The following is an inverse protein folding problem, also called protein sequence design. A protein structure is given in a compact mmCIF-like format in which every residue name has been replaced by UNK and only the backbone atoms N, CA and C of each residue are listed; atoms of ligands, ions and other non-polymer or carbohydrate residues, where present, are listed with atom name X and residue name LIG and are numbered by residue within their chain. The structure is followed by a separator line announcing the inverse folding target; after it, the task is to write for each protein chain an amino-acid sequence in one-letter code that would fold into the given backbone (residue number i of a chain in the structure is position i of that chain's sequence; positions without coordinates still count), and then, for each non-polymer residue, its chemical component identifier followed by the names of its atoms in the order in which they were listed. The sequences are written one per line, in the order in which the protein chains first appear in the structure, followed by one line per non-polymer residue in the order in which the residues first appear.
data_IF_817639794953
#
_entry.id   IF_817639794953
#
_cell.length_a   1.000
_cell.length_b   1.000
_cell.length_c   1.000
_cell.angle_alpha   90.00
_cell.angle_beta   90.00
_cell.angle_gamma   90.00
#
_symmetry.space_group_name_H-M   'P 1'
#
loop_
_entity.id
_entity.type
_entity.pdbx_description
1 polymer ?
#
# COMPACT_ATOMS: atom_id res chain seq x y z
N UNK A 1 89.74 3.82 46.80
CA UNK A 1 88.59 3.94 47.05
C UNK A 1 87.30 3.50 46.15
N UNK A 2 86.78 2.73 46.42
CA UNK A 2 86.04 1.73 47.47
C UNK A 2 84.57 2.44 47.30
N UNK A 3 83.82 2.21 47.59
CA UNK A 3 82.95 0.62 47.74
C UNK A 3 81.81 0.36 46.98
N UNK A 4 81.08 -0.74 46.75
CA UNK A 4 81.35 -2.11 46.91
C UNK A 4 80.42 -2.86 45.88
N UNK A 5 80.48 -4.43 45.64
CA UNK A 5 79.47 -4.65 44.89
C UNK A 5 78.94 -5.50 46.13
N UNK A 6 77.21 -6.05 45.81
CA UNK A 6 76.49 -7.04 46.79
C UNK A 6 75.33 -7.40 45.59
N UNK A 7 75.58 -8.61 45.66
CA UNK A 7 74.67 -9.76 44.88
C UNK A 7 73.71 -10.56 45.50
N UNK A 8 72.88 -10.37 44.86
CA UNK A 8 71.53 -11.64 45.40
C UNK A 8 71.20 -12.69 44.06
N UNK A 9 71.39 -13.60 44.12
CA UNK A 9 70.65 -14.78 42.87
C UNK A 9 69.05 -15.19 42.87
N UNK A 10 69.14 -14.89 42.07
CA UNK A 10 67.52 -14.96 41.59
C UNK A 10 67.02 -16.00 40.38
N UNK A 11 67.43 -17.44 40.24
CA UNK A 11 66.98 -18.38 39.26
C UNK A 11 65.89 -18.06 38.12
N UNK A 12 65.67 -18.03 36.84
CA UNK A 12 64.37 -18.87 36.38
C UNK A 12 63.05 -18.38 36.08
N UNK A 13 62.73 -18.17 34.49
CA UNK A 13 62.19 -18.70 33.60
C UNK A 13 61.93 -18.11 32.66
N UNK A 14 62.47 -18.77 31.21
CA UNK A 14 61.55 -18.33 29.63
C UNK A 14 60.46 -18.55 29.87
N UNK A 15 59.59 -17.11 29.02
CA UNK A 15 58.52 -17.31 28.48
C UNK A 15 58.70 -16.59 27.33
N UNK A 16 58.62 -16.75 26.33
CA UNK A 16 58.71 -15.78 25.00
C UNK A 16 57.20 -15.51 25.10
N UNK A 17 56.99 -13.83 25.12
CA UNK A 17 55.57 -13.49 24.54
C UNK A 17 55.94 -12.23 23.55
N UNK A 18 56.74 -12.89 22.33
CA UNK A 18 56.48 -12.14 20.78
C UNK A 18 54.54 -11.53 20.82
N UNK A 19 54.19 -10.50 21.75
CA UNK A 19 53.61 -10.07 21.07
C UNK A 19 53.48 -9.47 19.25
N UNK A 20 53.32 -10.43 18.42
CA UNK A 20 52.55 -10.34 17.09
C UNK A 20 51.20 -9.64 17.04
N UNK A 21 51.18 -8.33 16.82
CA UNK A 21 50.32 -7.54 16.36
C UNK A 21 49.81 -8.53 15.49
N UNK A 22 48.78 -8.78 15.67
CA UNK A 22 47.61 -9.43 14.43
C UNK A 22 47.45 -8.28 13.71
N UNK A 23 47.78 -7.78 12.31
CA UNK A 23 46.88 -6.87 11.79
C UNK A 23 46.57 -7.97 10.79
N UNK A 24 45.18 -7.67 11.42
CA UNK A 24 44.16 -8.58 10.64
C UNK A 24 43.35 -7.95 9.87
N UNK A 25 44.18 -7.87 8.18
CA UNK A 25 43.56 -7.40 7.29
C UNK A 25 42.11 -7.75 7.21
N UNK A 26 40.80 -7.22 7.52
CA UNK A 26 39.85 -7.62 7.51
C UNK A 26 39.07 -8.44 6.01
N UNK A 27 39.00 -9.51 6.04
CA UNK A 27 38.34 -10.04 4.65
C UNK A 27 37.10 -9.30 4.83
N UNK A 28 36.76 -8.08 3.66
CA UNK A 28 35.62 -7.71 3.41
C UNK A 28 34.59 -8.88 3.32
N UNK A 29 33.49 -9.51 4.27
CA UNK A 29 32.90 -10.12 3.92
C UNK A 29 31.70 -9.99 2.38
N UNK A 30 31.35 -10.68 1.42
CA UNK A 30 30.87 -10.95 0.05
C UNK A 30 29.58 -10.50 0.56
N UNK A 31 28.69 -8.80 -0.40
CA UNK A 31 27.87 -8.88 0.28
C UNK A 31 26.54 -9.83 -0.15
N UNK A 32 25.40 -10.20 0.21
CA UNK A 32 24.89 -11.44 0.08
C UNK A 32 23.69 -10.59 -0.85
N UNK A 33 23.91 -11.12 -1.88
CA UNK A 33 23.46 -10.94 -3.41
C UNK A 33 21.45 -11.04 -3.42
N UNK A 34 20.73 -10.00 -2.87
CA UNK A 34 19.54 -10.24 -3.16
C UNK A 34 18.84 -9.32 -4.51
N UNK A 35 18.33 -10.75 -5.05
CA UNK A 35 17.46 -10.07 -6.10
C UNK A 35 16.62 -9.39 -6.51
N UNK A 36 15.34 -8.66 -6.85
CA UNK A 36 14.03 -7.87 -6.50
C UNK A 36 13.66 -7.93 -8.41
N UNK A 37 12.10 -8.58 -8.84
CA UNK A 37 11.79 -8.19 -9.94
C UNK A 37 10.74 -7.86 -10.04
N UNK A 38 10.58 -7.44 -10.98
CA UNK A 38 8.99 -6.51 -11.72
C UNK A 38 9.34 -5.71 -12.84
N UNK A 39 8.04 -5.17 -13.56
CA UNK A 39 7.60 -4.29 -14.49
C UNK A 39 8.04 -2.99 -13.90
N UNK A 40 7.73 -2.21 -12.57
CA UNK A 40 8.18 -1.25 -12.51
C UNK A 40 7.56 0.06 -12.99
N UNK A 41 6.71 -0.13 -13.89
CA UNK A 41 5.89 0.92 -14.64
C UNK A 41 5.62 1.95 -13.72
N UNK A 42 5.24 3.39 -14.04
CA UNK A 42 5.17 4.54 -13.34
C UNK A 42 6.08 3.98 -12.10
N UNK A 43 6.84 4.64 -11.95
CA UNK A 43 8.05 4.08 -10.85
C UNK A 43 7.56 5.03 -9.94
N UNK A 44 7.21 4.67 -8.55
CA UNK A 44 6.54 5.39 -7.45
C UNK A 44 6.71 4.69 -6.15
N UNK A 45 6.88 5.28 -4.85
CA UNK A 45 6.86 5.39 -3.62
C UNK A 45 6.89 3.85 -3.14
N UNK A 46 5.93 3.17 -3.74
CA UNK A 46 5.31 1.58 -3.31
C UNK A 46 6.24 0.52 -3.93
N UNK A 47 7.14 1.06 -4.90
CA UNK A 47 8.52 -0.14 -5.40
C UNK A 47 9.63 0.22 -4.86
N UNK A 48 9.67 1.80 -4.41
CA UNK A 48 10.87 2.29 -3.99
C UNK A 48 10.97 1.43 -2.70
N UNK A 49 9.82 1.67 -1.50
CA UNK A 49 9.89 0.76 -0.23
C UNK A 49 9.53 -0.37 -0.38
N UNK A 50 9.94 -1.50 -1.38
CA UNK A 50 10.09 -3.09 -1.64
C UNK A 50 11.47 -3.26 -1.51
N UNK A 51 11.99 -2.43 -2.54
CA UNK A 51 12.94 -2.03 -2.90
C UNK A 51 14.42 -1.85 -1.55
N UNK A 52 13.32 -0.93 -0.75
CA UNK A 52 13.90 -0.62 0.49
C UNK A 52 14.28 -1.86 1.62
N UNK A 53 12.88 -2.63 1.66
CA UNK A 53 12.89 -3.88 2.31
C UNK A 53 13.97 -4.81 1.80
N UNK A 54 13.82 -4.88 0.24
CA UNK A 54 14.87 -6.06 -0.30
C UNK A 54 16.44 -5.28 0.22
N UNK A 55 16.64 -4.61 0.12
CA UNK A 55 18.36 -3.65 0.64
C UNK A 55 19.28 -3.99 1.81
N UNK A 56 17.76 -4.15 2.55
CA UNK A 56 17.78 -4.13 4.17
C UNK A 56 17.67 -5.38 4.84
N UNK A 57 17.26 -6.31 4.14
CA UNK A 57 17.18 -7.96 4.21
C UNK A 57 18.47 -8.47 5.03
N UNK A 58 19.43 -7.98 4.77
CA UNK A 58 21.06 -8.49 5.58
C UNK A 58 21.65 -7.45 6.01
N UNK A 59 22.84 -7.11 7.02
CA UNK A 59 23.36 -5.72 7.17
C UNK A 59 24.05 -5.43 6.52
N UNK A 60 24.54 -6.28 5.27
CA UNK A 60 25.25 -6.15 4.27
C UNK A 60 24.61 -6.53 2.93
N UNK A 61 24.51 -5.64 1.82
CA UNK A 61 23.22 -6.36 1.04
C UNK A 61 23.55 -5.69 -0.02
N UNK A 62 23.97 -6.91 -1.27
CA UNK A 62 23.74 -6.01 -2.59
C UNK A 62 22.55 -6.29 -3.38
N UNK A 63 21.91 -5.03 -4.06
CA UNK A 63 20.58 -5.57 -4.38
C UNK A 63 20.77 -5.15 -6.24
N UNK A 64 20.09 -6.48 -6.94
CA UNK A 64 20.34 -6.57 -8.38
C UNK A 64 18.61 -6.35 -8.21
N UNK A 65 18.37 -5.18 -9.44
CA UNK A 65 16.96 -5.13 -9.81
C UNK A 65 16.82 -5.73 -10.90
N UNK A 66 15.70 -6.76 -11.28
CA UNK A 66 15.53 -7.30 -12.61
C UNK A 66 14.40 -6.65 -13.39
N UNK A 67 14.04 -6.21 -14.58
CA UNK A 67 12.99 -5.20 -14.87
C UNK A 67 12.87 -6.15 -16.34
N UNK A 68 11.45 -6.78 -16.28
CA UNK A 68 10.91 -7.26 -17.79
C UNK A 68 11.04 -6.39 -18.67
N UNK A 69 11.03 -6.78 -20.18
CA UNK A 69 11.03 -6.10 -21.26
C UNK A 69 9.44 -5.76 -21.37
N UNK A 70 9.27 -4.87 -22.63
CA UNK A 70 8.29 -4.65 -23.03
C UNK A 70 7.05 -6.39 -23.73
N UNK A 71 8.14 -6.41 -24.56
CA UNK A 71 7.03 -8.06 -25.27
C UNK A 71 7.08 -8.60 -24.04
N UNK A 72 8.25 -9.04 -23.18
CA UNK A 72 6.95 -9.89 -22.20
C UNK A 72 6.23 -10.07 -21.16
N UNK A 73 6.31 -7.99 -20.91
CA UNK A 73 5.27 -7.66 -20.12
C UNK A 73 4.08 -8.10 -20.62
N UNK A 74 3.77 -7.37 -22.01
CA UNK A 74 2.98 -7.53 -22.85
C UNK A 74 2.09 -8.44 -23.56
N UNK A 75 2.90 -9.83 -23.57
CA UNK A 75 2.45 -10.69 -23.54
C UNK A 75 2.13 -11.32 -22.21
N UNK A 76 2.53 -11.37 -20.93
CA UNK A 76 2.15 -12.12 -19.80
C UNK A 76 1.41 -11.67 -18.70
N UNK A 77 1.24 -10.09 -18.66
CA UNK A 77 0.74 -9.18 -17.74
C UNK A 77 -0.36 -7.88 -18.61
N UNK A 78 0.04 -7.47 -19.77
CA UNK A 78 -0.56 -5.87 -20.61
C UNK A 78 0.34 -4.87 -20.69
N UNK A 79 -0.67 -4.11 -21.18
CA UNK A 79 0.24 -3.53 -21.80
C UNK A 79 1.55 -2.26 -20.23
N UNK A 80 2.01 -1.64 -20.84
CA UNK A 80 3.38 -0.98 -19.79
C UNK A 80 2.65 0.80 -20.29
N UNK A 81 2.79 1.70 -19.42
CA UNK A 81 2.52 3.42 -19.75
C UNK A 81 3.56 3.98 -20.10
N UNK A 82 4.88 3.50 -19.57
CA UNK A 82 6.87 3.81 -19.55
C UNK A 82 7.01 2.45 -20.45
N UNK A 83 7.82 3.20 -21.37
CA UNK A 83 8.50 1.86 -22.31
C UNK A 83 10.03 1.57 -21.55
N UNK A 84 10.29 0.29 -21.38
CA UNK A 84 11.37 -0.70 -21.19
C UNK A 84 12.62 0.29 -20.56
N UNK A 85 13.16 1.21 -21.56
CA UNK A 85 14.02 2.03 -21.15
C UNK A 85 13.93 3.09 -20.26
N UNK A 86 12.47 4.19 -20.59
CA UNK A 86 12.49 4.26 -19.27
C UNK A 86 12.10 3.94 -17.96
N UNK A 87 11.51 2.49 -18.16
CA UNK A 87 11.44 1.73 -16.31
C UNK A 87 13.23 1.32 -16.11
N UNK A 88 13.95 1.37 -16.82
CA UNK A 88 15.67 0.95 -16.53
C UNK A 88 15.91 2.03 -15.70
N UNK A 89 15.57 3.12 -16.63
CA UNK A 89 16.38 4.36 -15.95
C UNK A 89 15.76 4.65 -14.69
N UNK A 90 14.61 5.07 -14.56
CA UNK A 90 13.77 4.97 -13.00
C UNK A 90 14.38 4.04 -12.00
N UNK A 91 14.89 3.05 -12.09
CA UNK A 91 15.40 2.32 -11.49
C UNK A 91 16.87 2.65 -11.22
N UNK A 92 17.77 3.05 -12.04
CA UNK A 92 18.71 3.61 -12.04
C UNK A 92 19.12 4.20 -10.60
N UNK A 93 17.83 5.55 -10.54
CA UNK A 93 18.04 6.58 -9.91
C UNK A 93 17.15 6.21 -8.70
N UNK A 94 16.86 4.92 -8.53
CA UNK A 94 16.14 4.62 -7.31
C UNK A 94 17.22 4.04 -5.54
N UNK A 95 17.51 5.10 -4.53
CA UNK A 95 18.69 4.99 -4.01
C UNK A 95 19.03 3.46 -3.18
N UNK A 96 18.13 2.70 -3.71
CA UNK A 96 18.50 1.49 -2.83
C UNK A 96 18.92 0.51 -3.68
N UNK A 97 18.72 0.62 -5.15
CA UNK A 97 19.34 -0.37 -6.16
C UNK A 97 21.19 -0.01 -6.45
N UNK A 98 21.63 -0.97 -6.05
CA UNK A 98 22.89 -1.44 -6.90
C UNK A 98 23.14 -1.91 -8.30
N UNK A 99 22.73 -2.66 -8.89
CA UNK A 99 22.16 -2.80 -10.40
C UNK A 99 21.20 -3.07 -10.49
N UNK A 100 21.42 -2.79 -12.05
CA UNK A 100 20.01 -2.94 -12.88
C UNK A 100 19.99 -4.33 -13.68
N UNK A 101 19.24 -5.28 -13.85
CA UNK A 101 19.32 -6.08 -15.04
C UNK A 101 18.03 -5.70 -16.33
N UNK A 102 18.21 -5.30 -16.94
CA UNK A 102 17.39 -5.45 -17.99
C UNK A 102 17.27 -6.62 -18.54
N UNK A 103 16.05 -6.76 -19.46
CA UNK A 103 15.29 -8.37 -20.21
C UNK A 103 15.33 -9.55 -19.16
N UNK A 104 14.98 -8.93 -17.78
CA UNK A 104 14.46 -9.68 -16.77
C UNK A 104 13.94 -11.35 -17.08
N UNK A 105 13.87 -12.16 -16.98
CA UNK A 105 13.38 -13.50 -17.07
C UNK A 105 12.05 -13.35 -16.86
N UNK A 106 10.72 -14.24 -16.99
CA UNK A 106 9.34 -14.14 -16.56
C UNK A 106 9.35 -14.80 -15.08
N UNK A 107 10.21 -16.31 -15.71
CA UNK A 107 10.31 -17.32 -14.79
C UNK A 107 11.72 -17.62 -14.47
N UNK A 108 12.29 -17.42 -12.93
CA UNK A 108 13.59 -17.70 -12.72
C UNK A 108 14.23 -19.17 -13.09
N UNK A 109 15.19 -19.18 -12.94
CA UNK A 109 15.87 -20.48 -13.76
C UNK A 109 16.88 -20.42 -13.17
N UNK A 110 17.65 -21.98 -12.43
CA UNK A 110 18.77 -22.06 -12.10
C UNK A 110 20.14 -21.10 -12.43
N UNK A 111 20.18 -21.40 -13.76
CA UNK A 111 21.17 -20.75 -14.51
C UNK A 111 21.64 -18.92 -14.31
N UNK A 112 20.15 -18.30 -14.08
CA UNK A 112 19.92 -16.96 -14.26
C UNK A 112 20.22 -16.89 -12.68
N UNK A 113 20.19 -17.23 -11.77
CA UNK A 113 20.78 -17.42 -9.98
C UNK A 113 22.46 -17.15 -10.16
N UNK A 114 22.86 -18.45 -10.79
CA UNK A 114 24.39 -18.71 -10.98
C UNK A 114 24.76 -17.50 -11.12
N UNK A 115 24.49 -17.11 -13.11
CA UNK A 115 25.06 -16.43 -13.66
C UNK A 115 25.23 -14.98 -12.89
N UNK A 116 24.13 -14.52 -11.69
CA UNK A 116 24.27 -13.02 -11.21
C UNK A 116 24.46 -13.36 -9.64
N UNK A 117 25.05 -15.25 -9.45
CA UNK A 117 25.44 -15.17 -8.12
C UNK A 117 24.44 -14.62 -7.06
N UNK A 118 22.92 -15.17 -7.28
CA UNK A 118 21.79 -14.30 -6.70
C UNK A 118 21.90 -15.40 -5.23
N UNK A 119 22.01 -14.82 -3.85
CA UNK A 119 21.79 -15.51 -2.57
C UNK A 119 19.93 -15.74 -2.68
N UNK A 120 19.23 -14.88 -2.67
CA UNK A 120 17.81 -14.70 -2.40
C UNK A 120 17.02 -13.82 -3.23
N UNK A 121 15.76 -14.34 -3.81
CA UNK A 121 14.99 -13.51 -4.18
C UNK A 121 13.80 -12.83 -3.64
N UNK A 122 13.35 -11.25 -3.52
CA UNK A 122 12.23 -10.86 -2.51
C UNK A 122 11.81 -9.90 -3.64
N UNK A 123 10.51 -10.90 -2.85
CA UNK A 123 9.23 -9.76 -3.78
C UNK A 123 8.22 -9.72 -2.68
N UNK A 124 6.71 -9.57 -3.29
CA UNK A 124 5.59 -9.60 -2.12
C UNK A 124 4.81 -11.06 -1.87
N UNK A 125 4.35 -11.43 -0.81
CA UNK A 125 4.13 -12.73 -0.79
C UNK A 125 3.01 -13.57 -1.69
N UNK A 126 1.77 -12.78 -2.29
CA UNK A 126 1.08 -13.15 -3.10
C UNK A 126 1.65 -14.46 -4.10
N UNK A 127 1.21 -15.28 -4.39
CA UNK A 127 0.97 -16.15 -5.55
C UNK A 127 0.87 -15.36 -6.73
N UNK A 128 2.07 -15.71 -7.90
CA UNK A 128 1.72 -14.77 -8.90
C UNK A 128 1.57 -16.25 -9.93
N UNK A 129 0.55 -15.95 -10.57
CA UNK A 129 -0.22 -17.37 -11.22
C UNK A 129 0.83 -17.21 -12.96
N UNK A 130 1.20 -18.20 -12.82
CA UNK A 130 1.68 -18.30 -14.01
C UNK A 130 1.33 -18.56 -15.50
N UNK A 131 1.01 -17.03 -15.84
CA UNK A 131 0.51 -17.00 -17.39
C UNK A 131 1.86 -17.86 -18.50
N UNK A 132 3.07 -17.78 -17.91
CA UNK A 132 3.87 -19.01 -19.18
C UNK A 132 3.69 -20.12 -19.00
N UNK A 133 2.59 -20.99 -18.31
CA UNK A 133 2.04 -22.02 -17.79
C UNK A 133 3.45 -23.09 -17.43
N UNK A 134 4.32 -22.29 -16.81
CA UNK A 134 5.58 -23.80 -16.48
C UNK A 134 5.02 -23.83 -14.87
N UNK A 135 4.31 -23.40 -13.94
CA UNK A 135 3.98 -23.67 -13.13
C UNK A 135 2.37 -23.00 -12.17
N UNK A 136 2.36 -23.01 -11.24
CA UNK A 136 1.05 -22.39 -10.57
C UNK A 136 1.57 -20.76 -9.77
N UNK A 137 2.86 -20.39 -9.65
CA UNK A 137 3.48 -19.37 -8.96
C UNK A 137 5.08 -19.47 -9.44
N UNK A 138 5.28 -18.17 -10.20
CA UNK A 138 6.44 -18.06 -11.03
C UNK A 138 7.88 -18.12 -10.01
N UNK A 139 7.64 -18.01 -8.92
CA UNK A 139 8.51 -17.72 -7.54
C UNK A 139 8.44 -19.43 -7.17
N UNK A 140 7.80 -20.20 -7.14
CA UNK A 140 7.36 -21.87 -6.61
C UNK A 140 8.61 -22.27 -7.22
N UNK A 141 9.74 -22.49 -7.85
CA UNK A 141 11.06 -22.49 -7.72
C UNK A 141 11.91 -22.49 -6.90
N UNK A 142 12.04 -20.76 -6.47
CA UNK A 142 12.71 -20.22 -5.94
C UNK A 142 12.34 -20.09 -4.26
N UNK A 143 11.09 -20.66 -3.93
CA UNK A 143 10.60 -20.96 -2.55
C UNK A 143 10.65 -22.43 -2.29
N UNK A 144 10.78 -23.36 -3.25
CA UNK A 144 11.01 -24.72 -2.79
C UNK A 144 12.78 -24.90 -2.72
N UNK A 145 13.40 -23.89 -2.95
CA UNK A 145 15.20 -24.06 -2.55
C UNK A 145 15.16 -23.18 -1.26
N UNK A 146 14.56 -22.50 -0.78
CA UNK A 146 14.53 -22.12 0.40
C UNK A 146 14.82 -20.42 0.08
N UNK A 147 15.17 -19.79 -0.79
CA UNK A 147 16.03 -18.26 -1.59
C UNK A 147 14.68 -17.50 -1.72
N UNK A 148 13.36 -17.64 -1.51
CA UNK A 148 12.53 -16.54 -1.67
C UNK A 148 12.89 -15.61 0.14
N UNK A 149 12.55 -14.60 -0.31
CA UNK A 149 12.55 -13.50 1.05
C UNK A 149 11.39 -12.68 0.91
N UNK A 150 10.30 -12.65 1.70
CA UNK A 150 8.61 -11.61 1.34
C UNK A 150 9.05 -10.35 1.44
N UNK A 151 8.54 -9.44 1.14
CA UNK A 151 8.48 -7.79 1.47
C UNK A 151 6.53 -7.65 1.52
N UNK A 152 6.88 -6.69 2.16
CA UNK A 152 5.40 -5.75 1.88
C UNK A 152 4.82 -4.65 0.85
N UNK A 153 3.89 -5.10 0.14
CA UNK A 153 3.48 -3.78 -0.43
C UNK A 153 2.91 -2.52 0.38
N UNK A 154 3.39 -1.17 -0.33
CA UNK A 154 2.77 -0.56 0.04
C UNK A 154 1.50 -0.08 -0.19
N UNK A 155 0.57 0.53 0.98
CA UNK A 155 -1.34 0.54 0.65
C UNK A 155 -1.33 1.91 0.14
N UNK A 156 -2.51 1.86 -0.81
CA UNK A 156 -2.71 3.11 -0.93
C UNK A 156 -2.18 3.90 -2.62
N UNK A 157 -1.30 2.98 -2.92
CA UNK A 157 -0.34 3.20 -4.59
C UNK A 157 0.29 2.10 -4.96
N UNK A 158 -0.27 2.26 -5.96
CA UNK A 158 0.12 0.94 -7.63
C UNK A 158 -0.27 1.85 -9.03
N UNK A 159 0.64 1.53 -9.77
CA UNK A 159 0.39 1.80 -11.20
C UNK A 159 -1.00 1.71 -11.88
N UNK A 160 -1.66 1.02 -11.45
CA UNK A 160 -3.19 1.00 -11.63
C UNK A 160 -3.62 2.09 -10.47
N UNK A 161 -3.54 1.99 -9.81
CA UNK A 161 -4.30 3.45 -8.72
C UNK A 161 -3.38 5.10 -9.25
N UNK A 162 -2.51 5.24 -9.92
CA UNK A 162 -2.12 6.26 -10.73
C UNK A 162 -3.24 6.55 -11.29
N UNK A 163 -2.91 5.52 -12.40
CA UNK A 163 -3.91 5.31 -13.87
C UNK A 163 -5.36 6.01 -13.79
N UNK A 164 -5.58 5.14 -12.42
CA UNK A 164 -7.37 5.75 -12.59
C UNK A 164 -7.63 6.98 -12.05
N UNK A 165 -6.49 7.69 -11.24
CA UNK A 165 -6.55 8.88 -10.77
C UNK A 165 -7.02 9.72 -11.65
N UNK A 166 -5.70 9.71 -12.61
CA UNK A 166 -5.43 10.55 -14.29
C UNK A 166 -6.93 10.30 -14.87
N UNK A 167 -7.04 8.89 -15.27
CA UNK A 167 -8.50 8.56 -15.99
C UNK A 167 -9.75 9.20 -15.43
N UNK A 168 -9.77 9.39 -14.66
CA UNK A 168 -10.83 9.64 -13.04
C UNK A 168 -10.86 11.17 -13.50
N UNK A 169 -9.57 11.93 -13.51
CA UNK A 169 -10.02 13.11 -13.42
C UNK A 169 -9.69 14.21 -15.28
N UNK A 170 -9.22 13.25 -16.00
CA UNK A 170 -9.42 13.41 -17.14
C UNK A 170 -11.02 13.62 -17.40
N UNK A 171 -11.61 12.08 -17.14
CA UNK A 171 -12.80 11.86 -17.41
C UNK A 171 -13.88 13.17 -16.98
N UNK A 172 -13.69 13.73 -15.89
CA UNK A 172 -14.06 14.87 -15.30
C UNK A 172 -13.84 16.20 -15.75
N UNK A 173 -12.54 16.32 -16.61
CA UNK A 173 -12.39 17.93 -17.32
C UNK A 173 -12.90 17.61 -18.26
N UNK A 174 -13.41 16.24 -19.46
CA UNK A 174 -13.89 16.09 -20.19
C UNK A 174 -15.23 16.32 -20.28
N UNK A 175 -16.26 16.34 -19.18
CA UNK A 175 -17.68 16.31 -18.85
C UNK A 175 -17.53 17.69 -18.79
N UNK A 176 -16.75 18.42 -17.59
CA UNK A 176 -16.94 20.11 -17.28
C UNK A 176 -17.13 20.57 -18.60
N UNK A 177 -16.16 20.40 -19.75
CA UNK A 177 -16.15 21.09 -20.82
C UNK A 177 -17.14 20.72 -21.90
N UNK A 178 -18.05 19.78 -22.01
CA UNK A 178 -18.87 19.36 -22.54
C UNK A 178 -20.27 20.22 -22.00
N UNK A 179 -20.38 20.28 -20.75
CA UNK A 179 -21.75 21.02 -20.06
C UNK A 179 -21.60 22.39 -20.18
N UNK A 180 -19.90 22.76 -20.55
CA UNK A 180 -19.67 24.05 -21.16
C UNK A 180 -20.02 25.25 -22.31
N UNK A 181 -20.48 24.07 -23.28
CA UNK A 181 -20.67 23.99 -24.65
C UNK A 181 -19.20 23.72 -25.44
N UNK A 182 -18.11 23.51 -25.18
CA UNK A 182 -17.21 23.05 -26.10
C UNK A 182 -17.72 21.35 -26.79
N UNK A 183 -16.82 21.34 -27.78
CA UNK A 183 -17.37 20.21 -28.85
C UNK A 183 -16.43 19.23 -28.49
N UNK A 184 -16.61 18.04 -28.82
CA UNK A 184 -16.08 16.64 -28.54
C UNK A 184 -14.63 16.88 -29.02
N UNK A 185 -14.93 17.80 -30.66
CA UNK A 185 -13.76 17.61 -31.93
C UNK A 185 -12.80 18.35 -30.69
N UNK A 186 -12.87 19.83 -30.11
CA UNK A 186 -11.89 20.53 -29.13
C UNK A 186 -11.37 19.79 -28.42
N UNK A 187 -11.88 18.73 -27.88
CA UNK A 187 -11.26 18.13 -26.69
C UNK A 187 -10.58 17.08 -27.05
N UNK A 188 -10.87 16.33 -28.45
CA UNK A 188 -9.79 15.17 -28.82
C UNK A 188 -10.90 13.75 -28.14
N UNK A 189 -12.11 14.33 -27.96
CA UNK A 189 -12.84 12.75 -27.75
C UNK A 189 -13.58 12.09 -28.67
N UNK A 190 -13.63 10.65 -28.73
CA UNK A 190 -14.21 10.21 -29.52
C UNK A 190 -16.09 10.30 -29.59
N UNK A 191 -16.60 10.36 -30.45
CA UNK A 191 -18.47 9.99 -30.05
C UNK A 191 -18.93 9.34 -29.39
N UNK A 192 -18.27 7.66 -29.24
CA UNK A 192 -18.71 6.47 -28.11
C UNK A 192 -18.18 7.30 -26.86
N UNK A 193 -17.15 7.67 -26.61
CA UNK A 193 -16.64 7.91 -25.35
C UNK A 193 -17.31 9.08 -24.98
N UNK A 194 -17.82 10.27 -25.81
CA UNK A 194 -18.57 11.23 -25.00
C UNK A 194 -20.32 10.73 -24.62
N UNK A 195 -20.52 9.87 -25.48
CA UNK A 195 -22.08 9.28 -25.32
C UNK A 195 -21.83 8.23 -23.83
N UNK A 196 -20.91 7.87 -24.06
CA UNK A 196 -20.87 6.90 -22.78
C UNK A 196 -20.50 7.68 -21.34
N UNK A 197 -19.86 8.91 -21.65
CA UNK A 197 -19.83 9.89 -20.27
C UNK A 197 -20.97 10.97 -19.95
N UNK A 198 -21.79 10.82 -21.22
CA UNK A 198 -23.04 11.64 -21.18
C UNK A 198 -23.92 10.73 -20.34
N UNK A 199 -24.33 9.35 -20.72
CA UNK A 199 -25.13 8.52 -20.00
C UNK A 199 -24.72 8.27 -18.63
N UNK A 200 -23.63 8.29 -18.36
CA UNK A 200 -22.68 7.87 -17.00
C UNK A 200 -23.20 9.08 -16.09
N UNK A 201 -23.02 10.09 -16.69
CA UNK A 201 -23.52 11.18 -15.66
C UNK A 201 -24.91 11.27 -15.47
N UNK A 202 -25.89 11.22 -16.12
CA UNK A 202 -26.94 10.88 -16.46
C UNK A 202 -27.69 10.26 -15.14
N UNK A 203 -26.89 9.02 -15.26
CA UNK A 203 -27.27 7.98 -14.30
C UNK A 203 -26.82 8.58 -12.83
N UNK A 204 -25.81 9.34 -12.83
CA UNK A 204 -25.02 9.79 -11.73
C UNK A 204 -26.08 11.07 -11.01
N UNK A 205 -26.44 11.61 -11.97
CA UNK A 205 -27.47 13.15 -11.68
C UNK A 205 -28.99 12.19 -11.06
N UNK A 206 -29.63 11.32 -11.91
CA UNK A 206 -30.46 10.36 -11.11
C UNK A 206 -29.88 9.68 -9.75
N UNK A 207 -29.04 9.02 -9.79
CA UNK A 207 -28.74 8.79 -7.76
C UNK A 207 -28.46 9.71 -7.26
N UNK A 208 -28.43 10.63 -7.38
CA UNK A 208 -27.88 11.59 -6.69
C UNK A 208 -29.81 12.73 -6.36
N UNK A 209 -30.24 12.53 -7.19
CA UNK A 209 -31.68 12.91 -7.10
C UNK A 209 -32.77 11.98 -6.13
N UNK A 210 -32.10 10.30 -6.34
CA UNK A 210 -32.95 9.11 -5.70
C UNK A 210 -32.12 9.11 -4.37
N UNK A 211 -31.30 9.51 -3.85
CA UNK A 211 -30.80 9.91 -2.71
C UNK A 211 -30.90 11.16 -1.95
N UNK A 212 -31.25 12.00 -2.04
CA UNK A 212 -31.80 13.49 -1.82
C UNK A 212 -33.35 13.08 -1.52
N UNK A 213 -34.00 12.53 -2.20
CA UNK A 213 -35.68 11.90 -2.14
C UNK A 213 -35.69 11.24 -1.22
N UNK A 214 -34.88 9.76 -0.79
CA UNK A 214 -34.41 9.31 0.41
C UNK A 214 -34.23 9.73 1.66
N UNK A 215 -33.30 10.82 1.54
CA UNK A 215 -33.00 11.64 2.75
C UNK A 215 -33.73 12.45 3.10
N UNK A 216 -35.37 13.53 2.38
CA UNK A 216 -36.31 13.74 2.51
C UNK A 216 -37.21 13.11 3.03
N UNK A 217 -37.62 11.64 2.60
CA UNK A 217 -38.34 10.68 3.31
C UNK A 217 -38.05 10.27 4.39
N UNK A 218 -36.94 9.89 5.21
CA UNK A 218 -36.47 9.74 6.65
C UNK A 218 -36.56 11.04 7.28
N UNK A 219 -36.41 12.40 7.03
CA UNK A 219 -36.51 13.09 7.79
C UNK A 219 -38.16 13.40 7.97
N UNK A 220 -38.78 13.28 6.85
CA UNK A 220 -40.44 13.28 6.57
C UNK A 220 -40.84 11.93 7.80
N UNK A 221 -40.00 11.07 7.40
CA UNK A 221 -40.82 9.74 8.71
C UNK A 221 -40.61 9.95 9.99
N UNK A 222 -38.82 10.51 10.29
CA UNK A 222 -38.96 10.98 11.55
C UNK A 222 -39.70 11.78 12.31
N UNK A 223 -39.72 13.28 12.06
CA UNK A 223 -40.91 14.25 12.12
C UNK A 223 -42.48 13.70 12.64
N UNK A 224 -42.91 12.56 11.41
CA UNK A 224 -44.18 12.46 11.59
C UNK A 224 -44.05 11.38 13.00
N UNK A 225 -43.13 10.67 13.37
CA UNK A 225 -43.12 10.19 14.41
C UNK A 225 -42.51 10.22 15.51
N UNK A 226 -42.28 11.51 15.81
CA UNK A 226 -42.07 12.41 16.49
C UNK A 226 -43.35 13.16 17.03
N UNK A 227 -43.69 13.98 15.93
CA UNK A 227 -45.29 14.58 16.08
C UNK A 227 -46.69 12.87 16.91
N UNK A 228 -46.20 12.19 16.51
CA UNK A 228 -47.12 10.71 17.34
C UNK A 228 -46.75 10.93 18.67
N UNK A 229 -45.44 10.48 18.87
CA UNK A 229 -45.29 10.27 20.48
C UNK A 229 -45.88 11.37 21.20
N UNK A 230 -45.68 13.02 20.65
CA UNK A 230 -45.96 14.66 21.33
C UNK A 230 -47.38 14.04 21.42
N UNK A 231 -47.99 13.47 20.53
CA UNK A 231 -49.75 13.55 20.34
C UNK A 231 -49.89 12.34 21.46
N UNK A 232 -49.37 11.46 21.49
CA UNK A 232 -49.77 10.55 22.52
C UNK A 232 -49.84 10.79 24.13
N UNK A 233 -48.68 11.61 24.32
CA UNK A 233 -48.36 11.83 25.48
C UNK A 233 -49.17 12.84 25.68
N UNK A 234 -49.28 13.96 25.27
CA UNK A 234 -50.73 15.05 25.67
C UNK A 234 -52.26 14.82 25.77
N UNK A 235 -52.55 13.38 25.18
CA UNK A 235 -53.70 13.04 25.52
C UNK A 235 -53.66 12.13 27.02
N UNK A 236 -52.55 11.39 27.13
CA UNK A 236 -52.24 11.11 28.14
C UNK A 236 -52.08 12.28 29.24
N UNK A 237 -51.65 13.05 29.45
CA UNK A 237 -51.63 14.23 30.32
C UNK A 237 -52.88 14.56 29.88
N UNK A 238 -54.19 14.78 29.32
CA UNK A 238 -55.04 15.29 29.42
C UNK A 238 -56.31 14.63 30.17
N UNK A 239 -55.69 13.31 29.85
CA UNK A 239 -56.83 12.05 30.64
C UNK A 239 -56.72 12.76 31.74
N UNK A 240 -55.13 12.03 32.56
CA UNK A 240 -54.63 12.48 33.74
C UNK A 240 -55.58 13.77 34.64
N UNK A 241 -55.84 14.77 33.85
CA UNK A 241 -56.33 16.21 34.24
C UNK A 241 -57.82 15.64 34.47
N UNK A 242 -58.64 14.95 33.42
CA UNK A 242 -59.46 14.77 33.46
C UNK A 242 -59.87 13.83 34.84
N UNK A 243 -59.20 12.95 35.31
CA UNK A 243 -59.86 12.32 35.84
C UNK A 243 -59.11 12.85 37.47
N UNK A 244 -57.89 13.35 37.52
CA UNK A 244 -57.85 14.18 39.05
C UNK A 244 -58.52 15.22 39.29
N UNK A 245 -59.17 16.49 38.11
CA UNK A 245 -60.48 17.04 38.45
C UNK A 245 -62.06 16.20 38.98
N UNK A 246 -61.97 15.17 38.32
CA UNK A 246 -63.22 14.21 38.80
C UNK A 246 -62.97 13.86 40.19
N UNK A 247 -61.54 13.21 40.42
CA UNK A 247 -61.33 12.74 42.27
C UNK A 247 -61.71 14.03 43.07
N UNK A 248 -60.84 15.34 42.45
CA UNK A 248 -61.22 16.52 43.46
C UNK A 248 -62.14 16.93 43.46
N UNK A 249 -62.95 17.13 42.89
CA UNK A 249 -65.00 16.85 42.81
C UNK A 249 -65.84 16.70 43.71
N UNK A 250 -64.95 15.14 44.20
CA UNK A 250 -65.66 13.91 44.91
C UNK A 250 -65.56 14.00 46.33
N UNK A 251 -65.15 15.14 46.65
CA UNK A 251 -64.51 15.14 48.29
C UNK A 251 -64.54 16.56 49.13
N UNK A 252 -65.39 16.78 49.62
CA UNK A 252 -66.32 17.77 50.73
C UNK A 252 -65.26 18.01 52.03
N UNK A 253 -64.21 18.06 52.62
CA UNK A 253 -63.65 18.43 53.47
C UNK A 253 -62.23 18.94 53.28
N UNK A 254 -62.17 20.15 53.97
CA UNK A 254 -60.95 20.69 53.94
C UNK A 254 -60.78 21.05 55.47
N UNK A 255 -58.91 21.20 55.95
CA UNK A 255 -58.46 21.50 56.80
C UNK A 255 -57.11 21.06 56.79
N UNK A 256 -56.10 22.22 56.49
CA UNK A 256 -54.98 22.35 57.12
C UNK A 256 -53.49 21.29 57.67
N UNK A 257 -52.28 21.90 56.94
CA UNK A 257 -51.45 21.92 57.76
C UNK A 257 -50.30 21.80 57.29
N UNK A 258 -49.15 22.64 57.21
CA UNK A 258 -47.64 22.46 56.84
C UNK A 258 -46.80 21.11 56.55
N UNK A 259 -46.45 20.98 55.51
CA UNK A 259 -44.95 21.28 55.41
C UNK A 259 -44.86 21.48 53.98
#
# INVERSE_FOLDING_TARGET
MGDQQQSVNGNGNNNNNNNKESGGGGVEERPVRVYADGIYDLFHFGHARALEQAKKLFPNTYLLVGCCNDELTHKYKGKTVMNEKERYESLRHCRWVDEVIPNAPWVLTMEFLDKHQIDYVAHDSLPYADASGAGKDVYEFVKSIGKFKETKRTDGISTSDIIMRILKDYNQYVMRNLDRGYTRKDLGVSYVKEKRLRVNMGLKKLRERVKKQQEKVGEKIYLSNGISILKSRTTALLSWTQIYYSITQQCPCGKKSYF
#
